data_IF_913158404888
#
_entry.id   IF_913158404888
#
_cell.length_a   1.000
_cell.length_b   1.000
_cell.length_c   1.000
_cell.angle_alpha   90.00
_cell.angle_beta   90.00
_cell.angle_gamma   90.00
#
_symmetry.space_group_name_H-M   'P 1'
#
loop_
_entity.id
_entity.type
_entity.pdbx_description
1 polymer ?
#
# COMPACT_ATOMS: atom_id res chain seq x y z
N UNK A 1 13.56 6.19 -7.80
CA UNK A 1 11.88 6.40 -7.57
C UNK A 1 11.36 5.46 -6.74
N UNK A 2 11.28 4.50 -7.65
CA UNK A 2 10.78 3.25 -6.48
C UNK A 2 11.19 2.72 -5.14
N UNK A 3 12.68 3.15 -4.61
CA UNK A 3 12.93 3.04 -3.09
C UNK A 3 12.33 4.32 -2.63
N UNK A 4 11.98 5.02 -3.20
CA UNK A 4 11.86 6.17 -2.30
C UNK A 4 9.96 6.15 -2.03
N UNK A 5 9.62 5.08 -2.67
CA UNK A 5 8.39 4.74 -2.99
C UNK A 5 7.43 3.19 -1.60
N UNK A 6 9.14 2.34 -1.88
CA UNK A 6 9.09 1.39 -0.39
C UNK A 6 8.99 2.14 1.04
N UNK A 7 10.10 3.13 0.95
CA UNK A 7 10.24 3.85 2.18
C UNK A 7 9.03 4.18 3.09
N UNK A 8 7.90 5.02 1.67
CA UNK A 8 6.97 5.19 2.05
C UNK A 8 5.68 3.94 2.05
N UNK A 9 6.18 3.09 1.76
CA UNK A 9 5.13 1.74 1.86
C UNK A 9 5.71 1.23 3.51
N UNK A 10 6.63 0.92 3.48
CA UNK A 10 7.15 0.70 4.74
C UNK A 10 6.91 1.63 6.32
N UNK A 11 7.39 2.97 5.96
CA UNK A 11 7.94 3.72 7.17
C UNK A 11 6.75 4.67 7.56
N UNK A 12 5.73 5.53 6.12
CA UNK A 12 5.08 6.50 6.43
C UNK A 12 4.27 6.48 7.45
N UNK A 13 3.89 7.28 8.75
CA UNK A 13 2.76 7.52 9.89
C UNK A 13 1.32 7.76 8.73
N UNK A 14 0.20 7.09 9.45
CA UNK A 14 -0.72 7.49 9.39
C UNK A 14 -1.40 7.09 10.45
N UNK A 15 -2.08 8.32 10.66
CA UNK A 15 -3.69 8.07 11.91
C UNK A 15 -4.81 8.81 11.41
N UNK A 16 -5.56 7.63 11.07
CA UNK A 16 -6.85 7.94 10.15
C UNK A 16 -7.51 9.06 10.65
N UNK A 17 -7.64 10.46 10.92
CA UNK A 17 -8.00 11.17 10.95
C UNK A 17 -10.01 10.95 11.38
N UNK A 18 -9.94 11.94 12.56
CA UNK A 18 -11.12 12.02 13.31
C UNK A 18 -12.36 12.43 12.84
N UNK A 19 -11.91 13.71 12.18
CA UNK A 19 -12.91 15.10 11.37
C UNK A 19 -14.09 14.39 10.40
N UNK A 20 -14.51 15.25 9.99
CA UNK A 20 -15.51 14.92 8.69
C UNK A 20 -14.81 14.76 7.91
N UNK A 21 -13.79 14.99 7.35
CA UNK A 21 -13.07 14.68 6.24
C UNK A 21 -12.16 13.40 6.54
N UNK A 22 -11.89 12.79 7.01
CA UNK A 22 -11.58 11.45 7.81
C UNK A 22 -11.52 10.93 6.62
N UNK A 23 -12.70 10.47 6.00
CA UNK A 23 -13.02 9.59 4.89
C UNK A 23 -12.48 9.94 3.82
N UNK A 24 -11.88 11.07 3.52
CA UNK A 24 -11.15 11.77 2.28
C UNK A 24 -9.77 11.05 2.26
N UNK A 25 -9.06 11.59 3.60
CA UNK A 25 -7.85 11.18 3.75
C UNK A 25 -6.91 9.86 2.83
N UNK A 26 -6.60 10.16 2.51
CA UNK A 26 -5.82 8.89 1.75
C UNK A 26 -4.69 8.48 2.73
N UNK A 27 -4.59 7.30 2.84
CA UNK A 27 -3.40 6.56 3.59
C UNK A 27 -1.79 6.56 2.77
N UNK A 28 -1.26 7.40 2.93
CA UNK A 28 -0.07 7.26 2.08
C UNK A 28 0.96 6.35 1.81
N UNK A 29 1.28 5.16 2.30
CA UNK A 29 1.41 4.09 2.20
C UNK A 29 0.49 3.14 1.17
N UNK A 30 -0.68 3.19 0.98
CA UNK A 30 -1.81 2.91 0.13
C UNK A 30 -1.51 3.19 -1.22
N UNK A 31 -1.06 4.66 -1.06
CA UNK A 31 -0.87 5.91 -2.62
C UNK A 31 0.67 5.22 -3.07
N UNK A 32 1.34 4.79 -2.14
CA UNK A 32 3.23 4.56 -2.40
C UNK A 32 2.64 3.20 -3.26
N UNK A 33 2.05 2.19 -2.18
CA UNK A 33 1.75 0.58 -2.56
C UNK A 33 1.50 0.66 -4.06
N UNK A 34 0.01 1.56 -4.41
CA UNK A 34 -0.18 1.51 -5.67
C UNK A 34 0.13 1.92 -6.69
N UNK A 35 0.88 3.38 -6.52
CA UNK A 35 2.06 3.78 -7.47
C UNK A 35 3.16 2.82 -8.25
N UNK A 36 3.50 1.66 -6.65
CA UNK A 36 4.74 0.78 -7.22
C UNK A 36 3.82 -0.24 -8.01
N UNK A 37 3.07 -0.96 -8.12
CA UNK A 37 2.07 -1.42 -8.83
C UNK A 37 1.57 -1.18 -10.13
N UNK A 38 1.33 -0.31 -10.23
CA UNK A 38 1.49 0.98 -11.53
C UNK A 38 2.68 0.74 -12.32
N UNK A 39 3.98 0.92 -11.34
CA UNK A 39 4.70 1.76 -12.61
C UNK A 39 5.92 0.83 -12.27
N UNK A 40 5.79 -0.45 -11.74
CA UNK A 40 6.95 -1.64 -11.13
C UNK A 40 6.76 -2.44 -11.26
N UNK A 41 5.53 -3.15 -12.09
CA UNK A 41 4.87 -4.36 -11.93
C UNK A 41 6.11 -5.71 -11.85
N UNK A 42 6.92 -5.78 -12.48
CA UNK A 42 8.20 -6.42 -12.81
C UNK A 42 9.19 -6.59 -11.68
N UNK A 43 9.00 -5.95 -11.31
CA UNK A 43 10.52 -5.42 -9.96
C UNK A 43 10.20 -6.78 -9.03
N UNK A 44 11.35 -7.21 -8.90
CA UNK A 44 11.16 -8.71 -8.26
C UNK A 44 10.65 -8.23 -6.85
N UNK A 45 10.73 -6.96 -6.19
CA UNK A 45 10.38 -6.82 -4.22
C UNK A 45 8.82 -6.15 -4.69
N UNK A 46 8.05 -6.34 -5.75
CA UNK A 46 6.88 -5.91 -5.58
C UNK A 46 5.98 -6.54 -5.19
N UNK A 47 6.00 -7.59 -5.49
CA UNK A 47 5.01 -8.87 -4.81
C UNK A 47 5.26 -9.12 -3.73
N UNK A 48 6.97 -9.37 -2.88
CA UNK A 48 7.23 -9.10 -1.57
C UNK A 48 6.57 -7.83 -0.45
N UNK A 49 6.28 -6.69 -1.14
CA UNK A 49 5.92 -5.74 -0.91
C UNK A 49 4.48 -5.94 -0.53
N UNK A 50 3.36 -5.89 -1.46
CA UNK A 50 2.26 -6.54 -2.06
C UNK A 50 1.87 -7.43 -0.92
N UNK A 51 2.23 -8.50 -0.68
CA UNK A 51 2.37 -9.86 0.58
C UNK A 51 2.48 -9.24 1.76
N UNK A 52 3.51 -8.46 1.98
CA UNK A 52 3.93 -8.14 3.46
C UNK A 52 2.59 -6.87 4.04
N UNK A 53 2.59 -5.93 3.13
CA UNK A 53 1.18 -5.54 3.09
C UNK A 53 0.18 -5.86 3.87
N UNK A 54 -0.22 -6.75 2.45
CA UNK A 54 -1.28 -7.55 3.02
C UNK A 54 -1.46 -8.40 4.01
N UNK A 55 -0.75 -9.00 4.61
CA UNK A 55 -0.81 -9.19 6.31
C UNK A 55 -0.52 -8.31 6.98
N UNK A 56 0.53 -7.73 7.32
CA UNK A 56 1.17 -6.90 8.38
C UNK A 56 0.96 -5.47 8.39
N UNK A 57 0.57 -5.00 7.16
CA UNK A 57 0.24 -3.06 7.40
C UNK A 57 -0.80 -3.08 8.91
N UNK A 58 -0.48 -1.75 9.41
CA UNK A 58 -1.19 -1.53 10.46
C UNK A 58 -1.97 -1.28 10.25
N UNK A 59 -2.45 -0.67 9.03
CA UNK A 59 -3.89 -0.24 8.97
C UNK A 59 -4.62 -1.16 7.90
N UNK A 60 -5.92 -1.08 8.68
CA UNK A 60 -6.95 -2.33 7.99
C UNK A 60 -7.19 -1.73 6.57
N UNK A 61 -7.26 -1.03 5.61
CA UNK A 61 -7.56 -0.43 4.52
C UNK A 61 -6.51 -1.10 3.69
N UNK A 62 -5.35 -0.20 4.23
CA UNK A 62 -3.88 -1.17 3.39
C UNK A 62 -4.08 -2.56 3.13
N UNK A 63 -4.52 -2.86 4.14
CA UNK A 63 -4.28 -4.51 4.37
C UNK A 63 -5.99 -5.04 3.16
N UNK A 64 -6.86 -4.61 3.06
CA UNK A 64 -7.81 -4.81 2.06
C UNK A 64 -7.55 -4.80 0.96
N UNK A 65 -6.87 -3.58 0.56
CA UNK A 65 -6.14 -3.09 -0.64
C UNK A 65 -5.30 -4.02 -1.43
N UNK A 66 -4.48 -4.26 -0.49
CA UNK A 66 -3.14 -4.97 -0.65
C UNK A 66 -3.68 -6.75 -1.15
N UNK A 67 -4.76 -7.23 -0.37
CA UNK A 67 -5.50 -8.46 -0.11
C UNK A 67 -5.89 -8.43 -2.12
N UNK A 68 -6.85 -7.62 -2.18
CA UNK A 68 -7.88 -7.52 -3.54
C UNK A 68 -7.07 -7.57 -4.35
N UNK A 69 -5.81 -6.72 -5.13
CA UNK A 69 -4.58 -6.66 -5.68
C UNK A 69 -3.95 -7.91 -5.47
N UNK A 70 -3.07 -8.66 -4.54
CA UNK A 70 -2.59 -10.06 -4.70
C UNK A 70 -3.89 -11.31 -5.41
N UNK A 71 -4.89 -11.17 -5.15
CA UNK A 71 -6.44 -11.96 -5.72
C UNK A 71 -6.44 -11.44 -7.66
N UNK A 72 -5.84 -10.22 -7.56
CA UNK A 72 -6.31 -10.03 -9.34
C UNK A 72 -4.71 -10.06 -9.80
N UNK A 73 -3.41 -10.23 -9.02
CA UNK A 73 -2.72 -10.75 -9.96
C UNK A 73 -2.25 -12.66 -9.83
N UNK A 74 -2.76 -13.00 -8.88
CA UNK A 74 -3.04 -14.54 -8.92
C UNK A 74 -4.40 -15.00 -9.68
N UNK A 75 -4.96 -14.86 -10.57
CA UNK A 75 -5.82 -15.08 -11.58
C UNK A 75 -5.36 -15.13 -13.10
#
# INVERSE_FOLDING_TARGET
>A
MFEFLCDRVLNDPYEQGTGAFAMFENNPRQIALAAILRNYPDHPQTLKLLRDRATNDPDEQVRKFAKKRLANLER
#
